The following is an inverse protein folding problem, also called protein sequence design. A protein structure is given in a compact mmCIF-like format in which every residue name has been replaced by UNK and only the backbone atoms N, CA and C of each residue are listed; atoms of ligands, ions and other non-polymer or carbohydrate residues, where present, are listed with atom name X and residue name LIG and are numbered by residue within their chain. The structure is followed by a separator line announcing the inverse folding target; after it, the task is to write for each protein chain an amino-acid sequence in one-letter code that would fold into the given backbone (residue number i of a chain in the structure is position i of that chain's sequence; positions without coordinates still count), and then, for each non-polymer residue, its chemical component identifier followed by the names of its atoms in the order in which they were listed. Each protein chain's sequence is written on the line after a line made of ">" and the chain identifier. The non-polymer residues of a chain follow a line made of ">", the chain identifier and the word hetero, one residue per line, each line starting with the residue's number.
data_IF_580409518479
#
_entry.id   IF_580409518479
#
_cell.length_a   1.000
_cell.length_b   1.000
_cell.length_c   1.000
_cell.angle_alpha   90.00
_cell.angle_beta   90.00
_cell.angle_gamma   90.00
#
_symmetry.space_group_name_H-M   'P 1'
#
loop_
_entity.id
_entity.type
_entity.pdbx_description
1 polymer ?
#
# COMPACT_ATOMS: atom_id res chain seq x y z
N UNK A 1 -14.64 12.85 -27.84
CA UNK A 1 -13.37 13.30 -27.55
C UNK A 1 -13.47 14.03 -26.13
N UNK A 2 -14.67 14.07 -25.40
CA UNK A 2 -14.65 14.96 -24.04
C UNK A 2 -14.75 13.72 -23.09
N UNK A 3 -15.07 12.43 -23.19
CA UNK A 3 -14.87 11.67 -22.27
C UNK A 3 -13.22 11.15 -21.52
N UNK A 4 -12.48 11.22 -22.83
CA UNK A 4 -11.11 10.51 -22.40
C UNK A 4 -10.11 11.72 -22.00
N UNK A 5 -10.76 13.47 -21.92
CA UNK A 5 -10.34 14.59 -21.88
C UNK A 5 -10.65 14.35 -19.95
N UNK A 6 -12.13 14.31 -19.38
CA UNK A 6 -12.27 14.27 -18.07
C UNK A 6 -12.10 12.47 -17.32
N UNK A 7 -11.58 11.75 -18.07
CA UNK A 7 -10.73 10.06 -17.26
C UNK A 7 -9.56 10.82 -16.96
N UNK A 8 -8.51 11.55 -17.75
CA UNK A 8 -7.17 12.35 -17.42
C UNK A 8 -7.54 13.54 -16.57
N UNK A 9 -8.12 13.82 -16.61
CA UNK A 9 -8.89 15.03 -15.94
C UNK A 9 -9.04 14.55 -14.20
N UNK A 10 -9.28 13.64 -13.96
CA UNK A 10 -9.72 13.07 -12.97
C UNK A 10 -8.92 12.19 -12.39
N UNK A 11 -7.81 11.90 -13.26
CA UNK A 11 -6.42 10.97 -12.51
C UNK A 11 -5.23 12.24 -12.80
N UNK A 12 -5.79 13.11 -13.10
CA UNK A 12 -4.69 14.15 -12.77
C UNK A 12 -5.57 15.15 -11.85
N UNK A 13 -6.45 15.00 -11.46
CA UNK A 13 -6.75 15.36 -10.22
C UNK A 13 -7.03 14.86 -8.70
N UNK A 14 -7.07 13.56 -8.92
CA UNK A 14 -6.40 12.73 -7.76
C UNK A 14 -4.97 12.52 -7.94
N UNK A 15 -4.11 12.95 -8.94
CA UNK A 15 -3.00 13.10 -8.61
C UNK A 15 -2.27 14.23 -8.32
N UNK A 16 -3.00 15.28 -8.60
CA UNK A 16 -3.28 16.29 -8.00
C UNK A 16 -3.38 16.75 -6.20
N UNK A 17 -4.43 15.99 -5.66
CA UNK A 17 -4.48 16.35 -4.65
C UNK A 17 -4.24 15.51 -3.74
N UNK A 18 -2.78 14.94 -3.91
CA UNK A 18 -1.95 14.15 -3.24
C UNK A 18 -0.72 14.92 -3.30
N UNK A 19 -0.68 16.07 -3.88
CA UNK A 19 0.72 16.81 -3.71
C UNK A 19 0.35 17.84 -3.11
N UNK A 20 0.99 17.74 -0.97
CA UNK A 20 1.39 18.55 -0.46
C UNK A 20 0.03 18.84 0.73
N UNK A 21 0.22 17.81 1.48
CA UNK A 21 0.28 17.97 3.04
C UNK A 21 1.08 20.03 3.71
N UNK A 22 1.30 20.49 2.89
CA UNK A 22 2.01 21.62 2.72
C UNK A 22 1.14 23.04 2.46
N UNK A 23 -0.21 22.90 2.03
CA UNK A 23 -0.58 23.96 1.77
C UNK A 23 -1.71 23.84 3.00
N UNK A 24 -1.97 22.86 3.67
CA UNK A 24 -2.77 22.49 5.00
C UNK A 24 -3.11 23.66 5.93
N UNK A 25 -2.25 24.89 5.88
CA UNK A 25 -2.28 25.91 6.48
C UNK A 25 -2.86 27.25 6.23
N UNK A 26 -3.11 26.92 4.86
CA UNK A 26 -3.97 28.37 4.37
C UNK A 26 -5.35 27.75 3.30
N UNK A 27 -5.65 26.82 3.19
CA UNK A 27 -6.81 26.47 2.42
C UNK A 27 -8.02 25.83 3.15
N UNK A 28 -8.13 25.74 4.42
CA UNK A 28 -9.36 25.09 5.41
C UNK A 28 -10.81 26.20 4.78
N UNK A 29 -10.49 27.62 4.50
CA UNK A 29 -11.99 28.55 4.57
C UNK A 29 -12.43 28.37 3.17
N UNK A 30 -11.73 27.93 2.06
CA UNK A 30 -12.27 28.71 0.32
C UNK A 30 -12.88 27.20 -0.33
N UNK A 31 -12.26 26.34 -0.20
CA UNK A 31 -13.20 24.52 -0.49
C UNK A 31 -14.69 24.79 -0.11
N UNK A 32 -15.03 25.06 1.05
CA UNK A 32 -16.55 25.02 1.82
C UNK A 32 -17.61 25.50 1.01
N UNK A 33 -17.37 26.38 -0.01
CA UNK A 33 -18.19 27.57 -0.58
C UNK A 33 -19.30 27.06 -1.84
N UNK A 34 -18.87 25.34 -2.32
CA UNK A 34 -19.34 24.82 -3.83
C UNK A 34 -19.69 23.51 -3.75
N UNK A 35 -19.66 22.81 -3.29
CA UNK A 35 -19.81 21.23 -3.18
C UNK A 35 -20.21 20.71 -1.82
N UNK A 36 -20.98 20.41 -1.29
CA UNK A 36 -22.48 19.69 -0.43
C UNK A 36 -21.68 18.89 0.37
N UNK A 37 -21.99 18.24 1.26
CA UNK A 37 -22.08 17.42 2.03
C UNK A 37 -20.63 16.03 1.93
N UNK A 38 -20.84 15.89 0.93
CA UNK A 38 -20.70 14.66 0.56
C UNK A 38 -18.93 14.74 0.22
N UNK A 39 -18.31 15.86 0.52
CA UNK A 39 -16.61 16.03 0.25
C UNK A 39 -16.01 15.90 1.66
N UNK A 40 -16.13 16.27 2.80
CA UNK A 40 -16.07 16.16 4.12
C UNK A 40 -15.69 14.94 4.49
N UNK A 41 -16.10 13.83 4.05
CA UNK A 41 -15.86 12.60 4.60
C UNK A 41 -14.24 11.95 4.03
N UNK A 42 -14.26 12.61 3.07
CA UNK A 42 -13.12 12.07 2.58
C UNK A 42 -11.66 12.92 2.57
N UNK A 43 -11.80 13.67 3.36
CA UNK A 43 -10.84 14.77 3.59
C UNK A 43 -10.46 14.61 4.97
N UNK A 44 -10.67 13.96 5.78
CA UNK A 44 -10.14 13.62 7.55
C UNK A 44 -8.88 13.72 7.30
N UNK A 45 -8.10 14.75 7.91
CA UNK A 45 -6.49 14.21 8.15
C UNK A 45 -6.15 13.04 9.41
N UNK A 46 -7.32 12.76 10.18
CA UNK A 46 -6.88 12.01 11.05
C UNK A 46 -7.18 10.64 10.66
N UNK A 47 -7.59 10.49 9.34
CA UNK A 47 -8.11 9.24 9.05
C UNK A 47 -6.92 8.38 8.16
N UNK A 48 -6.10 9.28 7.72
CA UNK A 48 -5.04 8.65 6.41
C UNK A 48 -3.53 8.33 6.47
N UNK A 49 -3.14 9.53 8.08
CA UNK A 49 -1.80 9.01 8.68
C UNK A 49 -1.55 7.35 10.12
N UNK A 50 -2.81 7.37 10.50
CA UNK A 50 -2.21 6.58 11.62
C UNK A 50 -3.21 5.53 11.80
N UNK A 51 -3.97 5.17 11.62
CA UNK A 51 -5.23 3.57 11.34
C UNK A 51 -4.68 2.95 10.44
N UNK A 52 -4.11 3.31 9.55
CA UNK A 52 -2.95 1.66 8.50
C UNK A 52 -2.42 0.96 9.16
N UNK A 53 -1.41 1.53 10.05
CA UNK A 53 -0.70 0.34 10.88
C UNK A 53 -1.28 -0.24 12.23
N UNK A 54 -1.87 0.41 13.12
CA UNK A 54 -2.26 0.03 13.97
C UNK A 54 -3.75 -0.40 14.03
N UNK A 55 -4.52 0.69 13.51
CA UNK A 55 -6.21 0.46 12.67
C UNK A 55 -6.63 -1.23 12.46
N UNK A 56 -6.11 -0.78 11.23
CA UNK A 56 -6.23 -2.13 10.11
C UNK A 56 -5.26 -2.79 9.53
N UNK A 57 -4.80 -3.91 9.70
CA UNK A 57 -3.55 -4.94 8.84
C UNK A 57 -3.92 -4.86 7.10
N UNK A 58 -5.18 -4.24 6.90
CA UNK A 58 -6.06 -5.06 5.66
C UNK A 58 -6.08 -4.06 4.59
N UNK A 59 -6.67 -2.24 4.73
CA UNK A 59 -7.59 -1.45 3.92
C UNK A 59 -6.87 -0.92 3.54
N UNK A 60 -6.02 -0.74 2.90
CA UNK A 60 -5.51 -0.28 1.34
C UNK A 60 -4.44 -1.01 0.73
N UNK A 61 -4.99 -0.80 -0.81
CA UNK A 61 -4.81 -1.79 -1.20
C UNK A 61 -3.05 -2.39 -1.90
N UNK A 62 -2.67 -3.50 -1.15
CA UNK A 62 -1.56 -4.13 -0.67
C UNK A 62 -1.11 -4.89 -1.73
N UNK A 63 0.20 -5.11 -1.72
CA UNK A 63 0.47 -6.25 -2.65
C UNK A 63 -0.14 -7.29 -3.08
N UNK A 64 -0.28 -8.11 -4.24
CA UNK A 64 -0.93 -8.86 -4.58
C UNK A 64 -1.14 -9.93 -3.76
N UNK A 65 -1.74 -10.89 -3.35
CA UNK A 65 -1.64 -11.92 -2.33
C UNK A 65 -2.79 -12.72 -1.87
N UNK A 66 -2.87 -14.09 -1.44
CA UNK A 66 -3.72 -15.10 -1.95
C UNK A 66 -4.93 -14.46 -1.09
N UNK A 67 -4.61 -13.75 0.35
CA UNK A 67 -5.62 -13.41 1.01
C UNK A 67 -5.97 -12.07 0.46
N UNK A 68 -5.93 -11.15 -0.26
CA UNK A 68 -5.96 -9.93 -0.60
C UNK A 68 -7.56 -9.32 -0.30
N UNK A 69 -7.94 -8.32 0.82
CA UNK A 69 -6.96 -7.39 0.96
C UNK A 69 -6.09 -7.36 2.10
N UNK A 70 -6.30 -8.96 2.87
CA UNK A 70 -6.05 -9.35 3.84
C UNK A 70 -4.30 -10.25 3.62
N UNK A 71 -3.35 -9.27 3.42
CA UNK A 71 -2.35 -9.04 3.05
C UNK A 71 -1.23 -9.15 4.23
N UNK A 72 -0.72 -10.41 4.06
CA UNK A 72 0.53 -10.57 5.44
C UNK A 72 1.71 -11.24 5.25
N UNK A 73 2.65 -10.57 5.07
CA UNK A 73 3.88 -11.57 4.34
C UNK A 73 5.60 -11.76 5.76
N UNK A 74 5.80 -12.78 5.28
CA UNK A 74 6.92 -13.07 6.22
C UNK A 74 8.37 -11.77 5.79
N UNK A 75 8.94 -12.28 6.90
CA UNK A 75 10.19 -11.64 6.85
C UNK A 75 10.93 -11.40 5.02
N UNK A 76 11.15 -12.00 4.51
CA UNK A 76 11.82 -11.76 3.01
C UNK A 76 10.41 -11.75 1.95
N UNK A 77 9.25 -11.48 2.79
CA UNK A 77 8.13 -10.80 1.35
C UNK A 77 7.42 -12.14 1.05
N UNK A 78 7.27 -13.12 1.23
CA UNK A 78 6.64 -14.38 1.13
C UNK A 78 5.32 -14.79 1.86
N UNK A 79 3.91 -14.88 1.18
CA UNK A 79 2.52 -14.72 1.56
C UNK A 79 2.76 -15.24 2.81
N UNK A 80 2.14 -15.01 4.30
CA UNK A 80 1.86 -15.42 5.52
C UNK A 80 0.00 -15.71 5.56
N UNK A 81 -0.74 -16.44 6.27
CA UNK A 81 -2.18 -16.65 6.65
C UNK A 81 -2.40 -15.02 7.35
N UNK A 82 -3.27 -14.63 7.11
CA UNK A 82 -2.97 -13.16 8.00
C UNK A 82 -3.67 -13.26 9.55
N UNK A 83 -4.82 -14.60 9.66
CA UNK A 83 -4.74 -14.57 10.99
C UNK A 83 -3.79 -15.32 12.15
N UNK A 84 -3.94 -16.31 11.17
CA UNK A 84 -2.61 -17.04 11.89
C UNK A 84 -0.82 -17.20 12.17
N UNK A 85 -0.57 -16.34 10.95
CA UNK A 85 0.86 -16.48 10.53
C UNK A 85 1.34 -17.41 9.90
N UNK A 86 0.89 -18.51 9.99
CA UNK A 86 1.64 -19.64 9.02
C UNK A 86 2.12 -19.74 7.70
N UNK A 87 3.15 -20.60 7.18
CA UNK A 87 3.35 -19.97 5.60
C UNK A 87 2.34 -21.20 4.96
N UNK A 88 1.62 -19.69 3.66
CA UNK A 88 0.97 -20.22 2.63
C UNK A 88 1.33 -20.10 1.41
N UNK A 89 1.17 -21.16 0.39
CA UNK A 89 0.94 -20.60 -1.50
C UNK A 89 0.08 -19.88 -1.71
N UNK A 90 1.08 -19.95 -2.73
CA UNK A 90 0.68 -18.56 -4.05
C UNK A 90 -1.07 -18.35 -3.88
N UNK A 91 -1.38 -19.86 -3.92
CA UNK A 91 -3.08 -19.79 -3.86
C UNK A 91 -3.40 -19.75 -2.36
N UNK A 92 -3.00 -20.07 -1.38
CA UNK A 92 -3.50 -19.50 0.29
C UNK A 92 -3.48 -20.52 0.83
N UNK A 93 -3.15 -21.58 0.32
CA UNK A 93 -3.00 -23.23 0.81
C UNK A 93 -1.88 -23.13 1.54
N UNK A 94 -2.15 -24.10 2.88
CA UNK A 94 -1.27 -24.22 3.92
C UNK A 94 0.16 -24.83 3.17
N UNK A 95 1.50 -24.28 3.11
CA UNK A 95 2.76 -24.63 2.66
C UNK A 95 3.35 -25.70 3.40
N UNK A 96 3.00 -27.15 2.67
CA UNK A 96 3.31 -28.22 3.52
C UNK A 96 3.91 -29.10 2.31
N UNK A 97 4.26 -28.88 0.95
CA UNK A 97 5.24 -29.60 0.41
C UNK A 97 5.86 -28.67 -0.22
N UNK A 98 7.18 -29.20 -1.09
CA UNK A 98 8.28 -28.11 -2.08
C UNK A 98 7.72 -28.15 -3.23
N UNK A 99 6.80 -29.38 -3.61
CA UNK A 99 6.00 -28.72 -5.05
C UNK A 99 5.06 -27.55 -4.66
N UNK A 100 4.95 -27.09 -4.18
CA UNK A 100 4.26 -26.06 -4.24
C UNK A 100 4.57 -24.48 -4.14
N UNK A 101 4.39 -23.61 -4.77
CA UNK A 101 4.62 -22.53 -5.28
C UNK A 101 4.62 -21.50 -4.19
N UNK A 102 5.59 -20.75 -3.60
CA UNK A 102 5.29 -20.29 -2.69
C UNK A 102 6.75 -18.56 -2.84
N UNK A 103 6.11 -17.84 -3.79
CA UNK A 103 6.68 -17.02 -4.52
C UNK A 103 6.66 -15.83 -3.38
N UNK A 104 8.84 -14.89 -4.02
CA UNK A 104 8.06 -13.46 -2.95
C UNK A 104 6.88 -12.73 -3.48
N UNK A 105 6.29 -12.06 -2.95
CA UNK A 105 5.07 -11.54 -3.41
C UNK A 105 5.77 -9.87 -4.38
N UNK A 106 6.67 -9.26 -3.79
CA UNK A 106 7.20 -8.27 -3.99
C UNK A 106 7.96 -8.70 -5.67
N UNK A 107 9.31 -9.60 -5.61
CA UNK A 107 10.15 -9.97 -6.45
C UNK A 107 9.86 -10.34 -7.62
N UNK A 108 8.45 -11.72 -7.75
CA UNK A 108 8.36 -12.63 -8.15
C UNK A 108 7.10 -12.50 -8.72
N UNK A 109 5.47 -12.27 -7.91
CA UNK A 109 4.30 -11.81 -8.07
C UNK A 109 3.77 -10.89 -8.78
N UNK A 110 4.56 -9.45 -8.30
CA UNK A 110 4.00 -8.06 -9.33
C UNK A 110 5.12 -8.21 -10.30
N UNK A 111 5.75 -8.86 -10.49
CA UNK A 111 6.45 -8.61 -12.27
C UNK A 111 5.47 -9.53 -12.85
N UNK A 112 5.02 -10.20 -12.35
CA UNK A 112 3.85 -11.36 -13.31
C UNK A 112 2.74 -11.42 -13.28
N UNK A 113 2.00 -10.34 -12.21
CA UNK A 113 0.83 -9.56 -13.11
C UNK A 113 1.11 -7.98 -13.10
N UNK A 114 2.15 -7.25 -12.71
CA UNK A 114 1.90 -6.16 -13.50
C UNK A 114 3.73 -6.00 -14.18
N UNK A 115 3.87 -6.58 -15.61
CA UNK A 115 4.91 -6.67 -16.72
C UNK A 115 5.77 -5.33 -16.53
N UNK A 116 5.07 -4.10 -16.32
CA UNK A 116 5.74 -2.51 -16.73
C UNK A 116 6.67 -2.78 -15.22
N UNK A 117 6.76 -2.97 -14.39
CA UNK A 117 7.01 -2.87 -12.92
C UNK A 117 8.39 -3.63 -13.11
N UNK A 118 9.43 -3.61 -13.90
CA UNK A 118 10.95 -3.99 -13.80
C UNK A 118 11.53 -4.01 -12.44
N UNK A 119 12.16 -5.22 -12.29
CA UNK A 119 13.09 -5.37 -10.98
C UNK A 119 12.59 -4.77 -9.63
N UNK A 120 11.23 -4.72 -9.43
CA UNK A 120 10.94 -4.34 -7.92
C UNK A 120 11.83 -5.41 -6.93
N UNK A 121 12.26 -4.38 -5.87
CA UNK A 121 13.11 -4.83 -4.44
C UNK A 121 11.94 -4.58 -3.29
N UNK A 122 11.90 -5.50 -2.89
CA UNK A 122 11.33 -5.44 -1.12
C UNK A 122 12.24 -5.09 -0.49
N UNK A 123 12.15 -3.95 0.18
CA UNK A 123 12.92 -2.73 0.59
C UNK A 123 12.19 -1.47 1.46
N UNK A 124 12.66 -0.68 1.87
CA UNK A 124 11.91 0.31 2.85
C UNK A 124 10.69 -0.21 3.96
N UNK A 125 10.40 0.68 4.24
CA UNK A 125 9.12 0.55 5.30
C UNK A 125 8.87 0.93 6.78
N UNK A 126 7.81 1.30 7.28
CA UNK A 126 8.16 2.03 8.41
C UNK A 126 7.15 1.30 9.36
N UNK A 127 7.39 1.32 11.23
CA UNK A 127 7.34 0.47 11.93
C UNK A 127 6.54 1.42 13.36
N UNK A 128 5.69 0.48 13.55
CA UNK A 128 4.92 1.54 14.52
C UNK A 128 4.65 0.48 15.77
N UNK A 129 4.66 1.35 16.91
CA UNK A 129 4.14 0.56 18.36
C UNK A 129 2.64 0.09 18.28
N UNK A 130 2.03 -0.77 18.35
CA UNK A 130 0.69 -0.95 18.47
C UNK A 130 -0.12 -2.32 19.53
N UNK A 131 -0.49 -1.69 20.58
CA UNK A 131 -0.48 -2.78 21.33
C UNK A 131 0.03 -3.49 22.02
N UNK A 132 1.42 -2.68 22.18
CA UNK A 132 2.46 -3.48 23.11
C UNK A 132 3.33 -4.20 22.02
N UNK A 133 2.90 -4.27 20.92
CA UNK A 133 3.77 -5.12 19.45
C UNK A 133 4.44 -4.13 18.76
N UNK A 134 5.16 -4.37 18.19
CA UNK A 134 5.79 -3.15 16.91
C UNK A 134 5.30 -4.02 15.30
N UNK A 135 4.51 -3.30 14.68
CA UNK A 135 3.27 -3.77 13.38
C UNK A 135 4.46 -2.77 12.49
N UNK A 136 4.77 -3.75 11.09
CA UNK A 136 5.60 -3.00 10.31
C UNK A 136 5.36 -3.02 8.85
N UNK A 137 4.96 -2.01 7.91
CA UNK A 137 4.82 -2.14 6.20
C UNK A 137 6.59 -2.52 6.29
N UNK A 138 6.41 -3.21 4.94
CA UNK A 138 6.98 -3.34 3.70
C UNK A 138 6.90 -3.03 2.38
N UNK A 139 8.12 -1.91 1.82
CA UNK A 139 7.21 -1.58 0.71
C UNK A 139 7.73 -2.46 -0.55
N UNK A 140 7.10 -2.43 -1.27
CA UNK A 140 7.45 -2.77 -2.62
C UNK A 140 8.18 -1.73 -3.47
N UNK A 141 9.67 -1.60 -3.72
CA UNK A 141 10.24 -0.80 -4.16
C UNK A 141 10.34 -0.69 -5.82
N UNK A 142 9.98 -0.01 -6.79
CA UNK A 142 9.98 0.22 -7.72
C UNK A 142 10.07 1.17 -9.06
N UNK A 143 10.29 1.64 -9.50
CA UNK A 143 10.42 2.95 -10.88
C UNK A 143 9.26 3.16 -11.00
N UNK A 144 8.32 2.12 -10.79
CA UNK A 144 6.67 2.71 -11.62
C UNK A 144 6.66 4.00 -10.96
N UNK A 145 5.59 4.90 -11.64
CA UNK A 145 4.87 5.68 -10.95
C UNK A 145 3.79 5.57 -11.10
N UNK A 146 3.18 4.73 -10.70
CA UNK A 146 1.64 4.13 -10.79
C UNK A 146 1.65 3.60 -9.49
N UNK A 147 0.67 3.28 -8.73
CA UNK A 147 0.56 2.64 -7.41
C UNK A 147 -0.49 1.48 -8.26
N UNK A 148 -0.73 0.13 -7.54
CA UNK A 148 -1.70 -0.83 -7.56
C UNK A 148 -3.51 -0.59 -6.97
N UNK A 149 -3.16 0.29 -5.77
CA UNK A 149 -4.30 0.89 -4.48
C UNK A 149 -5.06 1.96 -5.02
N UNK A 150 -4.65 2.56 -6.53
CA UNK A 150 -5.53 3.73 -6.90
C UNK A 150 -4.61 5.26 -6.55
N UNK A 151 -4.09 4.72 -5.90
CA UNK A 151 -2.64 6.20 -5.01
C UNK A 151 -1.72 6.55 -6.01
N UNK A 152 -1.38 7.58 -5.78
CA UNK A 152 0.27 7.85 -6.72
C UNK A 152 0.98 7.40 -5.59
N UNK A 153 2.42 6.72 -6.35
CA UNK A 153 3.38 6.22 -5.90
C UNK A 153 4.33 7.28 -5.23
N UNK A 154 4.92 6.83 -3.80
CA UNK A 154 5.53 7.81 -2.86
C UNK A 154 7.22 7.59 -3.38
N UNK A 155 8.17 8.59 -3.07
CA UNK A 155 9.79 8.70 -2.77
C UNK A 155 9.77 8.79 -1.30
N UNK A 156 10.53 8.35 -0.93
CA UNK A 156 11.59 8.57 0.59
C UNK A 156 11.47 7.10 1.51
N UNK A 157 10.92 6.41 1.39
CA UNK A 157 10.92 4.71 2.04
C UNK A 157 12.06 4.01 1.04
N UNK A 158 11.95 4.17 0.10
CA UNK A 158 12.59 3.49 -1.06
C UNK A 158 13.75 4.24 -1.72
N UNK A 159 15.06 3.17 -1.02
CA UNK A 159 16.38 3.54 -1.34
C UNK A 159 16.46 4.04 -3.37
N UNK A 160 17.82 4.85 -3.74
CA UNK A 160 18.12 4.60 -5.18
C UNK A 160 17.15 5.01 -6.08
N UNK A 161 16.06 6.13 -5.76
CA UNK A 161 15.35 6.93 -6.08
C UNK A 161 13.77 6.30 -6.56
N UNK A 162 13.73 4.90 -6.49
CA UNK A 162 12.58 4.08 -6.49
C UNK A 162 11.07 4.65 -5.35
N UNK A 163 10.23 4.16 -6.25
CA UNK A 163 8.56 4.42 -5.50
C UNK A 163 7.88 3.25 -4.91
N UNK A 164 7.28 3.64 -3.77
CA UNK A 164 6.33 2.82 -3.12
C UNK A 164 5.37 2.17 -4.44
N UNK A 165 5.49 1.01 -5.08
CA UNK A 165 4.85 0.54 -5.75
C UNK A 165 3.02 -0.15 -5.04
N UNK A 166 3.85 -1.11 -4.10
CA UNK A 166 2.74 -1.37 -3.09
C UNK A 166 2.70 -1.62 -1.71
N UNK A 167 2.55 -2.58 -0.98
CA UNK A 167 2.86 -2.16 0.75
C UNK A 167 2.69 -3.36 0.99
N UNK A 168 2.98 -4.37 1.88
CA UNK A 168 2.82 -5.38 2.59
C UNK A 168 2.96 -5.23 4.19
N UNK A 169 2.21 -5.98 5.00
CA UNK A 169 2.11 -6.34 6.42
C UNK A 169 2.52 -7.42 6.97
N UNK A 170 3.68 -6.66 7.92
CA UNK A 170 4.03 -7.54 9.23
C UNK A 170 3.81 -7.32 10.39
N UNK A 171 3.36 -8.36 11.06
CA UNK A 171 3.43 -8.40 12.78
C UNK A 171 4.45 -8.55 12.89
N UNK A 172 5.51 -8.33 13.17
CA UNK A 172 6.79 -8.49 13.47
C UNK A 172 6.75 -9.98 15.06
N UNK A 173 6.26 -9.51 16.20
CA UNK A 173 5.91 -10.39 17.36
C UNK A 173 6.51 -9.94 18.57
N UNK A 174 7.41 -9.07 18.38
CA UNK A 174 8.41 -7.71 18.64
C UNK A 174 7.60 -6.89 19.76
N UNK A 175 7.59 -6.50 20.83
CA UNK A 175 7.71 -5.54 22.06
C UNK A 175 8.00 -4.62 21.77
N UNK A 176 6.91 -3.17 22.13
CA UNK A 176 7.73 -2.26 22.41
C UNK A 176 6.54 -1.89 23.55
#
# INVERSE_FOLDING_TARGET
>A
MIEGAMENAAVRLAERKTRRSFLGRLGTGVVALVGGSVVVAALDPGRAEAYHLCGHTFTTGSCPHPFHPRTRLDRYGRPLHPKYGYPVDDKGNLYRFRRQRRRKVCQQVVPSLYPRVKNPRFGGGWSRCCGGRIRRIYDCCSYSRTRINGDASVRGYCYDGRRVFCIGYRDTGTRC
#
